data_IF_571549944930
#
_entry.id   IF_571549944930
#
_cell.length_a   1.000
_cell.length_b   1.000
_cell.length_c   1.000
_cell.angle_alpha   90.00
_cell.angle_beta   90.00
_cell.angle_gamma   90.00
#
_symmetry.space_group_name_H-M   'P 1'
#
loop_
_entity.id
_entity.type
_entity.pdbx_description
1 polymer ?
#
# COMPACT_ATOMS: atom_id res chain seq x y z
N UNK A 1 -35.93 24.77 1.40
CA UNK A 1 -34.92 23.93 0.73
C UNK A 1 -34.39 24.42 -0.37
N UNK A 2 -33.05 25.05 -0.38
CA UNK A 2 -32.45 25.19 -1.00
C UNK A 2 -31.59 23.93 -1.91
N UNK A 3 -31.77 23.98 -2.68
CA UNK A 3 -31.09 22.90 -3.47
C UNK A 3 -29.57 23.94 -4.34
N UNK A 4 -28.47 23.73 -3.63
CA UNK A 4 -27.23 24.18 -4.34
C UNK A 4 -27.66 24.17 -5.49
N UNK A 5 -27.90 24.64 -7.05
CA UNK A 5 -27.70 24.75 -7.72
C UNK A 5 -26.19 24.59 -8.40
N UNK A 6 -25.87 23.42 -9.16
CA UNK A 6 -24.76 23.33 -9.19
C UNK A 6 -24.27 23.66 -10.69
N UNK A 7 -23.33 24.84 -10.59
CA UNK A 7 -22.88 26.22 -11.67
C UNK A 7 -20.88 25.84 -11.96
N UNK A 8 -20.92 26.37 -12.71
CA UNK A 8 -19.70 26.47 -13.73
C UNK A 8 -18.26 26.79 -13.00
N UNK A 9 -18.79 27.11 -11.13
CA UNK A 9 -17.61 27.68 -10.43
C UNK A 9 -17.55 26.23 -9.82
N UNK A 10 -18.26 24.94 -9.56
CA UNK A 10 -18.35 23.93 -8.80
C UNK A 10 -17.55 22.94 -9.68
N UNK A 11 -17.32 23.13 -11.32
CA UNK A 11 -16.69 22.40 -12.32
C UNK A 11 -15.75 22.84 -12.21
N UNK A 12 -15.26 24.27 -12.58
CA UNK A 12 -14.31 24.90 -12.31
C UNK A 12 -12.77 24.75 -11.43
N UNK A 13 -13.71 24.45 -9.60
CA UNK A 13 -12.98 23.90 -8.93
C UNK A 13 -12.86 22.67 -8.78
N UNK A 14 -13.52 21.87 -9.05
CA UNK A 14 -12.96 20.38 -9.30
C UNK A 14 -12.25 20.17 -10.20
N UNK A 15 -12.01 20.68 -11.44
CA UNK A 15 -11.27 20.72 -12.54
C UNK A 15 -9.91 20.97 -12.10
N UNK A 16 -9.80 22.08 -11.14
CA UNK A 16 -8.71 22.67 -10.30
C UNK A 16 -7.72 21.57 -9.53
N UNK A 17 -9.23 21.21 -8.63
CA UNK A 17 -8.28 19.36 -7.94
C UNK A 17 -7.81 18.57 -8.42
N UNK A 18 -8.32 18.64 -9.68
CA UNK A 18 -7.74 17.40 -10.31
C UNK A 18 -6.77 17.90 -11.42
N UNK A 19 -6.61 19.00 -11.71
CA UNK A 19 -5.20 19.37 -12.51
C UNK A 19 -3.84 19.50 -10.99
N UNK A 20 -4.40 19.95 -10.03
CA UNK A 20 -3.14 19.97 -8.75
C UNK A 20 -3.06 18.32 -8.37
N UNK A 21 -3.69 17.60 -8.29
CA UNK A 21 -3.49 16.13 -8.10
C UNK A 21 -2.33 15.29 -8.70
N UNK A 22 -3.16 15.44 -10.29
CA UNK A 22 -2.38 14.85 -11.42
C UNK A 22 -0.85 16.09 -11.49
N UNK A 23 -0.71 17.12 -11.28
CA UNK A 23 0.80 17.72 -10.82
C UNK A 23 1.46 16.52 -9.50
N UNK A 24 0.95 16.89 -8.71
CA UNK A 24 1.59 15.90 -7.73
C UNK A 24 1.62 14.60 -7.69
N UNK A 25 0.98 13.86 -8.36
CA UNK A 25 0.91 12.88 -8.97
C UNK A 25 2.41 12.06 -9.59
N UNK A 26 2.25 13.76 -11.00
CA UNK A 26 3.54 13.60 -11.58
C UNK A 26 4.92 13.83 -11.48
N UNK A 27 4.67 14.74 -10.06
CA UNK A 27 5.79 15.03 -9.12
C UNK A 27 6.71 14.06 -8.09
N UNK A 28 5.96 12.77 -8.11
CA UNK A 28 6.25 11.78 -6.89
C UNK A 28 6.26 10.87 -7.23
N UNK A 29 5.68 10.58 -8.80
CA UNK A 29 5.75 9.04 -9.68
C UNK A 29 6.74 9.03 -10.55
N UNK A 30 6.77 10.52 -11.23
CA UNK A 30 7.50 10.49 -13.09
C UNK A 30 9.00 10.92 -12.56
N UNK A 31 9.92 10.63 -13.03
CA UNK A 31 10.86 11.03 -12.78
C UNK A 31 11.57 12.05 -13.74
N UNK A 32 11.03 11.81 -14.75
CA UNK A 32 11.47 12.21 -15.80
C UNK A 32 10.93 13.62 -16.22
N UNK A 33 11.08 15.10 -16.21
CA UNK A 33 10.82 15.99 -15.91
C UNK A 33 9.96 16.25 -17.52
N UNK A 34 10.09 15.50 -18.89
CA UNK A 34 9.64 16.14 -20.06
C UNK A 34 8.01 14.98 -19.72
N UNK A 35 8.49 13.85 -19.29
CA UNK A 35 7.00 13.13 -19.04
C UNK A 35 6.34 13.79 -17.49
N UNK A 36 6.71 14.30 -16.67
CA UNK A 36 5.50 15.08 -15.74
C UNK A 36 5.03 16.23 -16.31
N UNK A 37 5.85 17.11 -17.34
CA UNK A 37 5.21 17.98 -18.35
C UNK A 37 4.27 17.30 -19.12
N UNK A 38 4.58 16.51 -19.71
CA UNK A 38 2.98 15.58 -20.70
C UNK A 38 2.22 15.36 -19.89
N UNK A 39 2.23 14.67 -18.79
CA UNK A 39 1.37 14.19 -17.74
C UNK A 39 0.48 15.31 -17.03
N UNK A 40 0.65 16.33 -16.74
CA UNK A 40 0.40 17.70 -15.94
C UNK A 40 -0.60 18.32 -17.59
N UNK A 41 0.21 18.04 -18.52
CA UNK A 41 -0.79 18.46 -19.94
C UNK A 41 -1.93 17.75 -20.32
N UNK A 42 -1.42 16.83 -20.15
CA UNK A 42 -2.86 15.76 -20.60
C UNK A 42 -4.22 16.26 -19.72
N UNK A 43 -3.95 15.98 -17.97
CA UNK A 43 -4.72 16.50 -17.44
C UNK A 43 -5.83 18.01 -17.15
N UNK A 44 -4.80 18.93 -17.84
CA UNK A 44 -5.16 20.46 -17.73
C UNK A 44 -5.71 20.06 -19.11
N UNK A 45 -5.51 19.82 -20.10
CA UNK A 45 -6.39 19.76 -21.54
C UNK A 45 -7.71 18.92 -20.89
N UNK A 46 -7.64 17.67 -20.34
CA UNK A 46 -8.67 17.44 -20.25
C UNK A 46 -9.43 18.00 -19.16
N UNK A 47 -9.14 18.91 -18.21
CA UNK A 47 -9.79 19.78 -17.57
C UNK A 47 -10.61 21.23 -18.58
N UNK A 48 -9.53 21.35 -19.11
CA UNK A 48 -10.11 22.82 -19.66
C UNK A 48 -11.11 22.09 -20.59
N UNK A 49 -10.89 21.15 -21.03
CA UNK A 49 -11.83 20.54 -22.19
C UNK A 49 -13.43 20.58 -21.69
N UNK A 50 -13.60 20.32 -20.42
CA UNK A 50 -14.91 19.82 -19.81
C UNK A 50 -15.40 21.08 -19.56
N UNK A 51 -14.35 21.96 -18.92
CA UNK A 51 -15.16 23.51 -18.54
C UNK A 51 -15.67 24.37 -19.88
N UNK A 52 -15.07 24.07 -20.81
CA UNK A 52 -15.24 24.63 -21.88
C UNK A 52 -17.13 24.00 -22.35
N UNK A 53 -16.81 23.14 -22.59
CA UNK A 53 -18.09 22.17 -22.96
C UNK A 53 -19.34 22.49 -22.05
N UNK A 54 -19.23 22.85 -21.01
CA UNK A 54 -20.31 24.23 -19.80
C UNK A 54 -20.50 25.01 -20.01
N UNK A 55 -19.36 25.68 -20.36
CA UNK A 55 -19.71 27.02 -20.63
C UNK A 55 -20.26 27.68 -21.91
N UNK A 56 -19.59 26.90 -23.56
CA UNK A 56 -20.15 26.35 -24.46
C UNK A 56 -21.86 26.14 -24.35
N UNK A 57 -22.64 25.65 -23.20
CA UNK A 57 -24.10 25.01 -22.73
C UNK A 57 -23.71 23.85 -23.29
N UNK A 58 -22.65 23.26 -24.06
CA UNK A 58 -22.73 21.42 -24.66
C UNK A 58 -23.29 20.59 -24.11
N UNK A 59 -22.74 20.58 -22.52
CA UNK A 59 -22.88 19.72 -21.10
C UNK A 59 -23.69 20.73 -20.25
N UNK A 60 -24.63 20.10 -19.37
CA UNK A 60 -24.87 20.69 -18.08
C UNK A 60 -23.82 20.77 -16.75
N UNK A 61 -23.41 21.88 -16.01
CA UNK A 61 -22.74 21.83 -14.97
C UNK A 61 -22.67 20.71 -14.59
N UNK A 62 -23.50 20.04 -14.02
CA UNK A 62 -23.69 19.06 -13.27
C UNK A 62 -22.93 17.72 -14.45
N UNK A 63 -23.12 17.54 -15.34
CA UNK A 63 -22.72 16.50 -16.17
C UNK A 63 -21.56 16.55 -16.01
N UNK A 64 -20.60 18.03 -16.40
CA UNK A 64 -19.28 18.19 -16.21
C UNK A 64 -19.00 18.11 -14.63
N UNK A 65 -19.36 18.25 -13.85
CA UNK A 65 -18.67 18.07 -12.56
C UNK A 65 -18.50 16.54 -12.39
N UNK A 66 -19.77 15.94 -12.91
CA UNK A 66 -19.46 14.47 -12.85
C UNK A 66 -18.05 13.71 -13.27
N UNK A 67 -17.98 14.20 -14.96
CA UNK A 67 -17.18 13.74 -15.59
C UNK A 67 -15.69 14.16 -14.88
N UNK A 68 -15.49 15.62 -14.53
CA UNK A 68 -14.26 15.79 -13.72
C UNK A 68 -14.10 14.63 -12.47
N UNK A 69 -14.88 14.38 -11.53
CA UNK A 69 -14.55 13.46 -10.40
C UNK A 69 -14.48 11.96 -10.47
N UNK A 70 -15.05 11.43 -12.07
CA UNK A 70 -15.19 10.21 -12.35
C UNK A 70 -13.67 10.52 -12.69
N UNK A 71 -12.86 10.86 -13.28
CA UNK A 71 -11.64 11.18 -13.79
C UNK A 71 -10.60 11.21 -12.84
N UNK A 72 -10.75 12.06 -11.48
CA UNK A 72 -10.36 12.04 -10.32
C UNK A 72 -10.37 11.02 -9.77
N UNK A 73 -11.04 10.12 -9.67
CA UNK A 73 -11.45 8.82 -8.75
C UNK A 73 -11.15 7.46 -9.39
N UNK A 74 -10.90 7.81 -10.76
CA UNK A 74 -10.03 6.79 -11.65
C UNK A 74 -8.73 7.15 -11.45
N UNK A 75 -8.22 8.21 -11.85
CA UNK A 75 -6.84 8.66 -11.89
C UNK A 75 -5.95 8.26 -9.88
N UNK A 76 -7.10 8.59 -9.22
CA UNK A 76 -6.10 8.34 -7.78
C UNK A 76 -6.63 6.43 -7.21
N UNK A 77 -7.17 6.08 -8.08
CA UNK A 77 -7.48 4.20 -8.13
C UNK A 77 -6.49 3.84 -8.35
N UNK A 78 -5.39 4.43 -9.53
CA UNK A 78 -4.60 3.86 -9.84
C UNK A 78 -3.16 4.26 -9.59
N UNK A 79 -3.31 5.54 -9.19
CA UNK A 79 -2.24 6.59 -8.29
C UNK A 79 -2.01 5.54 -6.98
N UNK A 80 -3.46 5.32 -6.39
CA UNK A 80 -3.20 4.25 -5.14
C UNK A 80 -2.97 3.18 -5.72
N UNK A 81 -2.96 2.58 -6.52
CA UNK A 81 -2.49 0.63 -6.92
C UNK A 81 -1.13 0.90 -6.94
N UNK A 82 -0.14 1.32 -7.89
CA UNK A 82 1.09 1.99 -7.79
C UNK A 82 1.91 1.96 -6.37
N UNK A 83 1.13 3.15 -5.88
CA UNK A 83 1.50 3.31 -4.34
C UNK A 83 1.60 2.38 -3.38
N UNK A 84 0.29 1.76 -3.30
CA UNK A 84 -0.08 0.45 -2.52
C UNK A 84 1.77 -0.90 -2.98
N UNK A 85 1.33 -0.73 -4.38
CA UNK A 85 2.54 -2.29 -4.48
C UNK A 85 3.81 -1.88 -4.33
N UNK A 86 4.14 -0.54 -4.36
CA UNK A 86 5.39 -0.07 -4.23
C UNK A 86 6.02 -0.12 -2.51
N UNK A 87 4.38 -0.01 -1.53
CA UNK A 87 4.33 -0.26 -0.20
C UNK A 87 5.02 -1.87 0.08
N UNK A 88 4.49 -2.58 -0.66
CA UNK A 88 4.26 -3.83 -0.32
C UNK A 88 5.86 -4.64 -0.98
N UNK A 89 6.21 -3.81 -1.44
CA UNK A 89 8.03 -4.83 -1.67
C UNK A 89 8.76 -4.01 -0.86
N UNK A 90 8.49 -2.83 -0.43
CA UNK A 90 9.35 -2.30 0.82
C UNK A 90 9.39 -2.88 2.13
N UNK A 91 7.47 -3.60 2.27
CA UNK A 91 7.49 -4.17 3.39
C UNK A 91 7.92 -5.52 3.38
N UNK A 92 7.86 -6.06 2.15
CA UNK A 92 8.80 -7.27 1.93
C UNK A 92 9.88 -7.46 2.08
N UNK A 93 10.97 -6.48 1.41
CA UNK A 93 11.80 -6.18 1.40
C UNK A 93 12.96 -5.94 3.50
N UNK A 94 11.74 -5.60 4.03
CA UNK A 94 12.37 -5.59 5.40
C UNK A 94 11.35 -6.69 6.25
N UNK A 95 10.79 -7.42 5.66
CA UNK A 95 10.21 -8.88 6.35
C UNK A 95 11.50 -9.58 5.76
N UNK A 96 12.05 -9.61 4.44
CA UNK A 96 13.14 -10.82 4.35
C UNK A 96 15.10 -10.31 5.33
N UNK A 97 14.92 -8.88 5.28
CA UNK A 97 15.83 -8.63 6.46
C UNK A 97 15.77 -8.58 7.64
N UNK A 98 14.34 -8.93 8.43
CA UNK A 98 14.03 -9.04 9.99
C UNK A 98 14.01 -10.74 9.66
N UNK A 99 13.76 -11.85 8.95
CA UNK A 99 14.28 -12.60 8.98
C UNK A 99 15.31 -13.28 9.11
N UNK A 100 16.12 -12.83 7.76
CA UNK A 100 17.80 -13.28 7.87
C UNK A 100 18.54 -12.27 9.45
N UNK A 101 17.72 -12.15 9.71
CA UNK A 101 18.66 -11.26 11.16
C UNK A 101 18.13 -12.35 11.85
N UNK A 102 16.85 -12.66 12.01
CA UNK A 102 16.91 -14.00 12.98
C UNK A 102 17.02 -15.46 12.73
N UNK A 103 17.70 -15.48 11.53
CA UNK A 103 18.36 -16.78 11.65
C UNK A 103 19.89 -17.06 11.79
N UNK A 104 20.11 -15.90 11.86
CA UNK A 104 21.64 -15.83 12.30
C UNK A 104 21.60 -16.70 13.64
N UNK A 105 22.70 -18.01 13.69
CA UNK A 105 22.71 -18.56 14.82
C UNK A 105 21.66 -18.98 15.77
N UNK A 106 20.58 -19.14 15.02
CA UNK A 106 19.04 -19.51 15.50
C UNK A 106 18.52 -21.21 15.59
N UNK A 107 18.11 -21.76 16.80
CA UNK A 107 17.37 -23.07 16.27
C UNK A 107 15.83 -22.58 16.99
N UNK A 108 14.66 -23.40 17.28
CA UNK A 108 13.85 -23.12 17.51
C UNK A 108 12.87 -22.45 17.07
N UNK A 109 12.41 -21.78 17.75
CA UNK A 109 11.25 -20.67 17.05
C UNK A 109 11.73 -19.41 16.13
N UNK A 110 13.07 -19.18 16.24
CA UNK A 110 13.87 -18.10 16.03
C UNK A 110 14.09 -18.72 14.24
N UNK A 111 13.98 -19.78 14.06
CA UNK A 111 14.84 -20.60 13.07
C UNK A 111 13.19 -20.50 12.24
N UNK A 112 12.32 -20.62 12.40
CA UNK A 112 10.79 -21.29 11.91
C UNK A 112 10.15 -19.83 11.73
N UNK A 113 9.79 -19.02 12.17
CA UNK A 113 9.98 -17.32 12.22
C UNK A 113 10.54 -16.68 11.51
N UNK A 114 11.74 -17.10 11.34
CA UNK A 114 12.95 -16.29 10.14
C UNK A 114 13.16 -16.78 9.36
N UNK A 115 12.63 -18.17 8.68
CA UNK A 115 12.27 -18.69 7.88
C UNK A 115 10.76 -17.94 7.06
N UNK A 116 9.31 -18.23 8.01
CA UNK A 116 8.57 -17.95 7.38
C UNK A 116 8.14 -16.26 6.96
N UNK A 117 9.12 -15.18 7.84
CA UNK A 117 9.46 -13.73 7.26
C UNK A 117 10.22 -13.94 6.18
N UNK A 118 11.51 -14.27 5.52
CA UNK A 118 12.18 -14.30 4.16
C UNK A 118 11.04 -14.93 2.91
N UNK A 119 10.31 -16.33 3.43
CA UNK A 119 9.07 -16.71 2.40
C UNK A 119 7.88 -15.60 2.26
N UNK A 120 7.57 -15.06 3.28
CA UNK A 120 6.38 -14.17 3.15
C UNK A 120 6.77 -12.61 2.30
N UNK A 121 7.73 -12.28 2.96
CA UNK A 121 8.45 -10.93 2.63
C UNK A 121 8.89 -11.36 0.68
N UNK A 122 9.68 -12.18 0.44
CA UNK A 122 9.80 -12.55 -0.77
C UNK A 122 8.51 -12.89 -1.29
N UNK A 123 7.65 -13.45 -0.97
CA UNK A 123 6.60 -13.28 -2.12
C UNK A 123 5.73 -11.64 -2.21
N UNK A 124 5.59 -11.00 -1.24
CA UNK A 124 5.26 -9.88 -1.02
C UNK A 124 5.97 -9.01 -2.02
N UNK A 125 7.20 -9.31 -2.04
CA UNK A 125 8.11 -8.66 -3.71
C UNK A 125 7.67 -9.05 -4.42
N UNK A 126 7.35 -10.53 -5.08
CA UNK A 126 7.29 -11.01 -6.05
C UNK A 126 6.00 -10.45 -6.40
N UNK A 127 5.15 -10.43 -5.37
CA UNK A 127 3.15 -10.66 -5.69
C UNK A 127 3.15 -8.88 -6.30
N UNK A 128 3.29 -7.80 -5.68
CA UNK A 128 3.54 -6.49 -5.43
C UNK A 128 4.52 -6.23 -6.91
N UNK A 129 5.37 -6.35 -7.25
CA UNK A 129 6.48 -6.48 -8.19
C UNK A 129 5.60 -6.71 -10.00
N UNK A 130 4.84 -8.01 -9.48
CA UNK A 130 4.26 -8.23 -10.30
C UNK A 130 2.95 -7.75 -11.02
N UNK A 131 2.03 -7.08 -9.64
CA UNK A 131 1.22 -6.24 -9.73
C UNK A 131 1.65 -5.30 -10.42
N UNK A 132 2.57 -4.49 -10.55
CA UNK A 132 2.76 -3.05 -10.98
C UNK A 132 3.22 -3.76 -12.23
N UNK A 133 3.88 -4.62 -12.60
CA UNK A 133 4.44 -4.75 -14.35
C UNK A 133 3.32 -5.05 -15.18
N UNK A 134 2.16 -5.59 -14.33
CA UNK A 134 0.40 -6.29 -15.14
C UNK A 134 -0.07 -5.16 -15.20
N UNK A 135 0.29 -4.49 -14.75
CA UNK A 135 -0.93 -2.71 -13.98
C UNK A 135 -2.19 -3.11 -13.47
N UNK A 136 -2.62 -1.92 -13.29
CA UNK A 136 -3.87 -1.89 -12.32
C UNK A 136 -5.33 -2.87 -13.07
N UNK A 137 -5.63 -2.75 -14.14
CA UNK A 137 -6.78 -3.56 -15.09
C UNK A 137 -6.27 -5.00 -15.12
N UNK A 138 -5.27 -5.74 -14.62
CA UNK A 138 -4.96 -7.17 -14.96
C UNK A 138 -5.29 -7.63 -13.73
N UNK A 139 -5.41 -9.15 -13.80
CA UNK A 139 -5.76 -10.12 -12.53
C UNK A 139 -4.61 -9.96 -11.41
N UNK A 140 -4.89 -9.88 -9.60
CA UNK A 140 -3.69 -9.89 -8.94
C UNK A 140 -2.87 -10.69 -9.33
N UNK A 141 -1.43 -10.83 -9.39
CA UNK A 141 0.02 -11.75 -9.38
C UNK A 141 -0.60 -12.39 -7.92
N UNK A 142 -0.54 -13.93 -8.01
CA UNK A 142 -0.54 -14.25 -6.78
C UNK A 142 0.80 -15.23 -6.93
N UNK A 143 1.63 -15.01 -5.59
CA UNK A 143 3.08 -15.94 -5.74
C UNK A 143 2.50 -16.93 -4.98
N UNK A 144 3.85 -18.40 -5.20
CA UNK A 144 4.28 -19.30 -4.57
C UNK A 144 3.91 -19.67 -3.01
N UNK A 145 4.05 -18.52 -2.35
CA UNK A 145 3.94 -18.87 -0.94
C UNK A 145 2.13 -18.51 -0.49
N UNK A 146 1.72 -17.33 -1.40
CA UNK A 146 0.17 -17.67 -1.10
C UNK A 146 -0.34 -18.78 -1.63
N UNK A 147 -0.50 -19.32 -3.09
CA UNK A 147 -0.59 -20.64 -3.31
C UNK A 147 -0.68 -21.78 -2.57
N UNK A 148 1.02 -21.86 -1.75
CA UNK A 148 0.45 -22.85 -0.78
C UNK A 148 -0.37 -22.53 0.68
N UNK A 149 -1.09 -21.40 0.63
CA UNK A 149 -1.95 -21.01 1.98
C UNK A 149 -3.39 -22.07 1.25
N UNK A 150 -3.50 -21.21 -0.03
CA UNK A 150 -4.79 -22.06 -0.90
C UNK A 150 -4.91 -23.09 -0.92
N UNK A 151 -3.83 -23.73 -1.14
CA UNK A 151 -4.00 -25.52 -1.39
C UNK A 151 -4.27 -26.22 0.09
N UNK A 152 -3.44 -25.77 0.83
CA UNK A 152 -3.45 -26.04 2.33
C UNK A 152 -5.43 -26.04 2.60
N UNK A 153 -5.83 -24.73 2.54
CA UNK A 153 -6.98 -24.58 3.20
C UNK A 153 -8.07 -25.17 2.04
N UNK A 154 -7.49 -25.57 0.74
CA UNK A 154 -8.72 -26.19 0.37
C UNK A 154 -9.83 -25.57 -0.60
N UNK A 155 -9.07 -23.70 -0.09
CA UNK A 155 -9.93 -22.74 -0.40
C UNK A 155 -9.12 -21.54 -0.55
N UNK A 156 -9.83 -20.73 -1.77
CA UNK A 156 -8.77 -19.86 -2.18
C UNK A 156 -8.98 -18.42 -1.16
N UNK A 157 -10.00 -18.32 -0.37
CA UNK A 157 -10.60 -16.93 0.29
C UNK A 157 -9.84 -17.65 1.45
N UNK A 158 -10.35 -18.61 2.36
CA UNK A 158 -9.41 -19.19 3.57
C UNK A 158 -7.65 -18.71 3.50
N UNK A 159 -7.53 -19.43 2.59
CA UNK A 159 -6.06 -19.67 2.20
C UNK A 159 -5.37 -18.38 2.14
N UNK A 160 -6.32 -17.11 1.34
CA UNK A 160 -5.74 -15.88 1.16
C UNK A 160 -5.65 -14.95 3.03
N UNK A 161 -7.31 -15.09 3.83
CA UNK A 161 -7.16 -14.58 5.21
C UNK A 161 -6.57 -15.32 6.06
N UNK A 162 -5.69 -16.36 5.35
CA UNK A 162 -4.39 -17.10 6.77
C UNK A 162 -3.25 -16.69 6.26
N UNK A 163 -3.02 -16.53 4.90
CA UNK A 163 -1.74 -15.78 4.97
C UNK A 163 -1.24 -14.32 5.13
N UNK A 164 -2.60 -13.89 4.90
CA UNK A 164 -2.34 -12.32 5.30
C UNK A 164 -2.62 -12.18 7.23
N UNK A 165 -3.24 -13.04 7.83
CA UNK A 165 -3.28 -13.24 8.88
C UNK A 165 -1.62 -13.50 9.83
N UNK A 166 -1.22 -14.89 9.09
CA UNK A 166 -0.12 -14.79 9.49
C UNK A 166 0.86 -13.61 9.30
N UNK A 167 1.18 -12.66 8.27
CA UNK A 167 1.65 -11.70 8.10
C UNK A 167 1.69 -11.11 9.50
N UNK A 168 0.62 -10.35 9.59
CA UNK A 168 -0.37 -9.76 10.70
C UNK A 168 0.66 -10.15 12.02
N UNK A 169 0.83 -11.86 12.11
CA UNK A 169 1.25 -11.78 13.44
C UNK A 169 2.81 -11.95 13.48
N UNK A 170 3.43 -12.06 12.36
CA UNK A 170 4.37 -11.77 11.94
C UNK A 170 4.86 -10.31 12.40
N UNK A 171 4.19 -9.32 12.29
CA UNK A 171 4.50 -7.93 12.40
C UNK A 171 4.23 -7.83 13.93
N UNK A 172 3.19 -8.43 14.71
CA UNK A 172 3.02 -8.32 15.83
C UNK A 172 4.06 -9.14 16.65
N UNK A 173 4.73 -9.67 16.31
CA UNK A 173 5.46 -11.13 17.02
C UNK A 173 7.15 -10.05 17.06
N UNK A 174 7.37 -9.52 15.92
CA UNK A 174 8.69 -8.36 15.46
C UNK A 174 8.64 -7.36 16.51
N UNK A 175 7.57 -6.77 16.90
CA UNK A 175 6.87 -5.30 17.90
C UNK A 175 7.48 -5.86 18.83
N UNK A 176 6.31 -6.81 18.90
CA UNK A 176 6.61 -7.69 20.45
C UNK A 176 7.82 -7.82 20.82
N UNK A 177 9.17 -8.71 20.16
CA UNK A 177 9.70 -9.36 20.43
C UNK A 177 11.08 -8.55 21.39
N UNK A 178 11.72 -9.46 22.28
CA UNK A 178 12.43 -8.70 23.02
C UNK A 178 13.76 -8.35 22.61
N UNK A 179 14.73 -7.09 22.30
CA UNK A 179 15.42 -6.71 22.01
C UNK A 179 16.36 -5.80 22.84
N UNK A 180 18.02 -6.37 22.46
CA UNK A 180 18.64 -5.83 23.12
C UNK A 180 18.86 -4.29 23.69
N UNK A 181 19.13 -3.36 24.72
CA UNK A 181 19.22 -2.21 24.59
C UNK A 181 20.37 -1.63 24.08
N UNK A 182 20.64 -0.37 23.20
CA UNK A 182 21.72 0.22 22.81
C UNK A 182 22.49 0.27 23.98
N UNK A 183 23.89 0.08 24.23
CA UNK A 183 25.29 0.49 25.06
C UNK A 183 24.69 -0.39 26.70
N UNK A 184 24.05 -1.51 26.13
CA UNK A 184 23.90 -2.18 27.57
C UNK A 184 25.20 -3.04 27.40
N UNK A 185 25.38 -3.94 28.45
CA UNK A 185 26.37 -5.14 28.53
C UNK A 185 25.73 -6.21 29.30
N UNK A 186 25.65 -7.72 28.49
CA UNK A 186 24.81 -8.77 28.69
C UNK A 186 25.50 -9.89 29.33
N UNK A 187 25.51 -9.36 30.54
CA UNK A 187 26.27 -10.79 31.84
C UNK A 187 25.24 -11.84 31.91
N UNK A 188 24.05 -11.46 31.68
CA UNK A 188 23.14 -13.47 31.78
C UNK A 188 22.34 -12.57 30.34
N UNK A 189 22.57 -13.94 30.33
CA UNK A 189 22.02 -14.56 28.60
C UNK A 189 20.27 -14.05 28.28
N UNK A 190 19.34 -13.19 27.87
CA UNK A 190 18.50 -12.41 28.31
C UNK A 190 17.88 -12.00 29.31
N UNK A 191 18.40 -10.85 30.48
CA UNK A 191 17.93 -10.48 31.18
C UNK A 191 17.24 -9.71 31.36
N UNK A 192 16.15 -9.43 32.10
CA UNK A 192 14.93 -8.32 32.06
C UNK A 192 15.42 -6.76 31.86
N UNK A 193 17.09 -6.44 32.68
CA UNK A 193 17.13 -5.27 32.78
C UNK A 193 17.89 -4.41 31.68
N UNK A 194 18.55 -5.11 30.20
CA UNK A 194 19.36 -5.42 29.58
C UNK A 194 18.52 -5.56 28.21
N UNK A 195 17.22 -5.90 28.37
CA UNK A 195 15.95 -5.67 26.97
C UNK A 195 14.93 -5.18 27.59
N UNK A 196 14.03 -4.90 26.20
CA UNK A 196 12.99 -4.24 26.07
C UNK A 196 12.22 -4.94 24.24
N UNK A 197 10.73 -4.28 24.70
CA UNK A 197 10.17 -4.66 23.25
C UNK A 197 10.98 -3.61 21.89
N UNK A 198 10.87 -4.71 21.10
CA UNK A 198 11.41 -3.78 19.89
C UNK A 198 10.74 -2.53 19.36
N UNK A 199 9.49 -2.57 19.63
CA UNK A 199 8.41 -1.26 19.57
C UNK A 199 8.85 -0.15 20.18
N UNK A 200 9.85 -0.19 21.03
CA UNK A 200 10.50 0.72 22.13
C UNK A 200 11.56 1.59 21.55
N UNK A 201 12.38 0.37 20.96
CA UNK A 201 13.30 1.02 20.42
C UNK A 201 13.46 1.28 18.47
N UNK A 202 12.02 1.08 18.29
CA UNK A 202 11.44 1.78 16.37
C UNK A 202 11.73 2.85 16.81
N UNK A 203 11.95 3.90 15.54
CA UNK A 203 11.53 5.07 15.46
C UNK A 203 10.21 5.48 14.70
N UNK A 204 9.72 6.40 15.38
CA UNK A 204 8.35 7.16 14.71
C UNK A 204 7.80 6.58 13.42
N UNK A 205 8.68 6.76 12.78
CA UNK A 205 8.84 6.84 11.22
C UNK A 205 8.41 4.89 10.73
N UNK A 206 9.38 4.56 11.55
CA UNK A 206 8.87 3.22 11.26
C UNK A 206 7.88 2.72 12.27
N UNK A 207 7.39 3.14 13.26
CA UNK A 207 6.34 2.54 13.24
C UNK A 207 4.95 3.33 12.63
N UNK A 208 4.87 4.31 12.27
CA UNK A 208 4.05 4.83 11.28
C UNK A 208 3.89 3.77 10.05
N UNK A 209 5.25 3.81 9.82
CA UNK A 209 5.06 2.49 8.15
C UNK A 209 4.79 1.09 8.70
N UNK A 210 5.11 0.57 9.89
CA UNK A 210 4.48 -1.06 9.97
C UNK A 210 2.78 -0.49 10.53
N UNK A 211 2.41 0.28 10.92
CA UNK A 211 0.62 0.73 11.16
C UNK A 211 0.19 0.92 9.68
N UNK A 212 0.56 1.56 8.92
CA UNK A 212 0.26 2.12 7.32
C UNK A 212 0.12 0.39 6.85
N UNK A 213 1.23 -0.28 6.90
CA UNK A 213 1.27 -2.25 6.17
C UNK A 213 0.43 -2.86 6.74
N UNK A 214 0.37 -2.68 8.17
CA UNK A 214 -0.91 -3.69 8.56
C UNK A 214 -2.23 -3.21 8.61
N UNK A 215 -2.66 -1.74 7.86
CA UNK A 215 -3.96 -1.17 7.88
C UNK A 215 -3.92 -1.96 6.48
N UNK A 216 -2.98 -1.90 5.63
CA UNK A 216 -3.11 -2.59 4.35
C UNK A 216 -3.97 -3.97 4.41
N UNK A 217 -2.70 -4.61 5.15
CA UNK A 217 -2.80 -6.35 5.32
C UNK A 217 -4.31 -6.34 6.07
N UNK A 218 -4.63 -5.62 6.66
CA UNK A 218 -6.15 -5.92 7.27
C UNK A 218 -7.14 -5.72 6.57
N UNK A 219 -7.06 -4.59 5.67
CA UNK A 219 -7.90 -4.32 4.41
C UNK A 219 -8.05 -5.74 3.60
N UNK A 220 -6.89 -5.95 3.13
CA UNK A 220 -6.94 -7.09 2.68
C UNK A 220 -7.62 -8.56 2.99
N UNK A 221 -7.68 -8.62 4.45
CA UNK A 221 -8.29 -9.82 5.06
C UNK A 221 -9.57 -9.72 5.07
N UNK A 222 -10.39 -7.99 5.24
CA UNK A 222 -11.54 -7.39 5.56
C UNK A 222 -12.58 -8.29 3.71
N UNK A 223 -11.83 -7.54 2.61
CA UNK A 223 -11.97 -7.84 1.93
C UNK A 223 -12.60 -9.13 1.24
N UNK A 224 -11.22 -10.23 1.87
CA UNK A 224 -11.98 -11.73 1.65
C UNK A 224 -12.99 -11.97 2.40
N UNK A 225 -13.16 -11.70 3.67
CA UNK A 225 -14.55 -12.14 4.16
C UNK A 225 -15.95 -11.48 3.94
N UNK A 226 -15.53 -10.02 3.11
CA UNK A 226 -17.10 -9.48 3.16
C UNK A 226 -17.57 -10.01 1.66
N UNK A 227 -17.05 -10.49 0.85
CA UNK A 227 -18.19 -11.08 0.05
C UNK A 227 -17.91 -12.66 0.32
N UNK A 228 -19.21 -12.67 0.87
CA UNK A 228 -20.19 -13.44 1.07
C UNK A 228 -21.48 -13.71 0.24
#
# INVERSE_FOLDING_TARGET
MNDERCDIHDVTKAASDLVAFGCSIGATQLYDSFLQLQFSSIVSSYANEIIQAVDEGLISARQGLQKIRDEHAELSSKAMFYTQNGIGILAGAMQVQTGASLLRNSRGIKLTSGLTYVAHGANNIYENAGNIYNGPDAPSTVGPIRKTYQHLAENTKTGNTIYYSVDLGLSAFSAMSLVRKNYTLELFRKDPINYERAYRQMGKLALAFEALVDAITIKHIAAETTLE
#
